data_IF_097048876366
#
_entry.id   IF_097048876366
#
_cell.length_a   1.000
_cell.length_b   1.000
_cell.length_c   1.000
_cell.angle_alpha   90.00
_cell.angle_beta   90.00
_cell.angle_gamma   90.00
#
_symmetry.space_group_name_H-M   'P 1'
#
loop_
_entity.id
_entity.type
_entity.pdbx_description
1 polymer ?
#
# COMPACT_ATOMS: atom_id res chain seq x y z
N UNK A 1 29.15 14.77 9.25
CA UNK A 1 27.95 13.76 8.83
C UNK A 1 26.91 14.08 10.01
N UNK A 2 25.97 14.48 9.72
CA UNK A 2 24.76 15.40 10.26
C UNK A 2 24.34 14.21 11.36
N UNK A 3 23.98 13.02 12.34
CA UNK A 3 23.28 12.48 13.30
C UNK A 3 22.13 12.09 12.32
N UNK A 4 21.30 13.50 11.79
CA UNK A 4 19.44 13.37 10.82
C UNK A 4 19.96 12.22 9.58
N UNK A 5 21.29 12.39 8.83
CA UNK A 5 21.35 11.97 7.90
C UNK A 5 21.68 10.94 7.90
N UNK A 6 22.65 10.10 8.88
CA UNK A 6 22.90 8.76 9.70
C UNK A 6 21.70 8.31 9.91
N UNK A 7 20.36 8.14 10.36
CA UNK A 7 19.41 7.81 10.86
C UNK A 7 18.22 7.90 9.80
N UNK A 8 18.34 8.83 8.76
CA UNK A 8 17.48 8.44 7.72
C UNK A 8 18.09 7.64 6.65
N UNK A 9 19.62 7.32 6.50
CA UNK A 9 20.05 6.51 5.42
C UNK A 9 19.77 4.94 6.31
N UNK A 10 19.80 4.77 7.67
CA UNK A 10 19.62 3.82 8.35
C UNK A 10 17.91 2.95 7.69
N UNK A 11 17.47 4.22 8.00
CA UNK A 11 15.99 4.03 7.34
C UNK A 11 15.52 3.75 6.91
N UNK A 12 15.94 4.34 5.53
CA UNK A 12 16.13 4.44 3.82
C UNK A 12 16.66 2.82 3.53
N UNK A 13 17.55 2.34 4.04
CA UNK A 13 18.05 0.99 3.68
C UNK A 13 17.49 0.07 4.65
N UNK A 14 16.85 0.13 5.59
CA UNK A 14 16.06 -0.79 6.35
C UNK A 14 14.45 -1.00 5.25
N UNK A 15 14.04 0.12 4.74
CA UNK A 15 13.03 0.06 3.87
C UNK A 15 13.21 -0.87 2.82
N UNK A 16 14.12 -0.58 2.37
CA UNK A 16 15.10 -0.87 0.91
C UNK A 16 15.10 -2.30 0.98
N UNK A 17 15.79 -2.73 2.07
CA UNK A 17 15.72 -4.48 2.47
C UNK A 17 14.46 -4.79 2.33
N UNK A 18 13.32 -4.44 3.53
CA UNK A 18 12.29 -5.27 3.71
C UNK A 18 11.60 -5.04 1.99
N UNK A 19 11.65 -4.19 1.17
CA UNK A 19 10.88 -3.84 0.36
C UNK A 19 10.97 -4.80 -0.67
N UNK A 20 12.59 -5.44 -1.12
CA UNK A 20 13.49 -5.89 -1.38
C UNK A 20 12.65 -7.53 -1.78
N UNK A 21 13.08 -7.67 -0.50
CA UNK A 21 12.25 -9.02 0.00
C UNK A 21 10.84 -9.26 -0.10
N UNK A 22 10.39 -8.58 0.41
CA UNK A 22 8.55 -8.73 0.15
C UNK A 22 8.49 -8.96 -1.57
N UNK A 23 9.23 -7.79 -2.40
CA UNK A 23 9.10 -8.05 -3.58
C UNK A 23 9.44 -9.32 -3.97
N UNK A 24 10.23 -10.10 -3.77
CA UNK A 24 10.40 -11.32 -4.32
C UNK A 24 9.62 -12.03 -3.52
N UNK A 25 9.38 -12.11 -2.49
CA UNK A 25 8.51 -13.53 -2.20
C UNK A 25 7.12 -13.41 -2.72
N UNK A 26 6.21 -11.69 -2.89
CA UNK A 26 5.22 -11.66 -3.23
C UNK A 26 5.29 -11.88 -5.10
N UNK A 27 6.30 -11.51 -6.28
CA UNK A 27 7.29 -11.94 -7.05
C UNK A 27 6.53 -13.25 -7.69
N UNK A 28 7.11 -14.08 -6.54
CA UNK A 28 7.43 -15.68 -6.77
C UNK A 28 6.20 -16.43 -6.80
N UNK A 29 5.22 -15.39 -5.74
CA UNK A 29 3.77 -15.96 -5.30
C UNK A 29 2.74 -16.11 -6.53
N UNK A 30 2.85 -14.40 -6.85
CA UNK A 30 2.04 -13.97 -8.22
C UNK A 30 2.43 -14.46 -9.02
N UNK A 31 3.43 -14.76 -9.84
CA UNK A 31 3.77 -15.48 -10.91
C UNK A 31 3.38 -17.21 -11.03
N UNK A 32 3.62 -18.08 -9.50
CA UNK A 32 3.10 -18.98 -9.66
C UNK A 32 1.76 -18.88 -9.48
N UNK A 33 0.95 -18.28 -8.75
CA UNK A 33 -0.34 -18.11 -8.90
C UNK A 33 -0.88 -17.59 -10.50
N UNK A 34 -0.52 -17.00 -11.11
CA UNK A 34 -0.46 -16.66 -12.44
C UNK A 34 -0.33 -17.97 -13.39
N UNK A 35 0.63 -18.35 -12.94
CA UNK A 35 1.05 -19.62 -14.04
C UNK A 35 0.14 -20.70 -14.52
N UNK A 36 -0.83 -20.96 -13.63
CA UNK A 36 -1.74 -22.12 -13.96
C UNK A 36 -3.26 -21.66 -14.20
N UNK A 37 -3.53 -20.12 -14.70
CA UNK A 37 -4.84 -19.39 -14.07
C UNK A 37 -5.45 -18.79 -15.63
N UNK A 38 -6.43 -18.88 -16.33
CA UNK A 38 -6.60 -17.79 -17.12
C UNK A 38 -6.40 -17.23 -17.41
N UNK A 39 -6.37 -16.21 -18.70
CA UNK A 39 -5.79 -15.33 -18.93
C UNK A 39 -6.92 -14.06 -17.44
N UNK A 40 -8.45 -14.48 -18.31
CA UNK A 40 -9.65 -13.92 -17.44
C UNK A 40 -9.07 -13.44 -16.47
N UNK A 41 -8.97 -14.12 -15.39
CA UNK A 41 -8.62 -13.91 -13.92
C UNK A 41 -7.31 -13.69 -13.38
N UNK A 42 -6.45 -14.09 -14.43
CA UNK A 42 -4.96 -12.64 -14.16
C UNK A 42 -5.06 -11.75 -14.48
N UNK A 43 -6.01 -11.18 -15.39
CA UNK A 43 -6.55 -9.81 -15.82
C UNK A 43 -7.20 -9.22 -14.43
N UNK A 44 -7.93 -9.74 -13.71
CA UNK A 44 -9.10 -9.31 -12.96
C UNK A 44 -8.10 -9.12 -11.26
N UNK A 45 -7.23 -10.44 -11.53
CA UNK A 45 -5.49 -10.14 -10.48
C UNK A 45 -4.72 -9.28 -10.02
N UNK A 46 -4.43 -8.61 -11.98
CA UNK A 46 -3.95 -7.28 -11.40
C UNK A 46 -4.73 -5.96 -11.17
N UNK A 47 -5.47 -6.42 -11.87
CA UNK A 47 -6.61 -4.71 -11.87
C UNK A 47 -7.10 -5.09 -9.81
N UNK A 48 -6.73 -6.27 -9.38
CA UNK A 48 -7.43 -6.16 -7.59
C UNK A 48 -5.43 -5.58 -6.89
N UNK A 49 -4.29 -5.86 -7.73
CA UNK A 49 -2.91 -5.31 -7.41
C UNK A 49 -3.33 -4.29 -7.28
N UNK A 50 -3.37 -3.56 -9.06
CA UNK A 50 -3.25 -2.34 -8.86
C UNK A 50 -4.07 -1.30 -7.84
N UNK A 51 -5.73 -1.31 -7.68
CA UNK A 51 -6.78 -0.67 -6.66
C UNK A 51 -6.17 -0.73 -4.83
N UNK A 52 -5.60 -2.17 -4.97
CA UNK A 52 -4.97 -2.32 -3.59
C UNK A 52 -3.70 -0.72 -3.54
N UNK A 53 -2.74 -0.88 -4.61
CA UNK A 53 -1.56 0.06 -4.49
C UNK A 53 -2.36 1.38 -4.04
N UNK A 54 -3.30 1.66 -4.89
CA UNK A 54 -3.98 3.18 -4.89
C UNK A 54 -4.84 3.38 -3.73
N UNK A 55 -5.49 2.25 -2.94
CA UNK A 55 -5.71 2.57 -1.44
C UNK A 55 -5.11 3.06 -0.69
N UNK A 56 -3.79 2.19 -0.73
CA UNK A 56 -2.24 2.00 0.41
C UNK A 56 -1.73 3.64 0.13
N UNK A 57 -1.59 4.06 -1.01
CA UNK A 57 -1.51 5.79 -1.35
C UNK A 57 -2.30 6.43 -0.87
N UNK A 58 -3.26 6.47 -0.92
CA UNK A 58 -4.20 7.62 -0.58
C UNK A 58 -4.43 7.12 0.67
N UNK A 59 -4.19 6.26 1.58
CA UNK A 59 -4.54 6.23 3.35
C UNK A 59 -2.50 6.51 4.00
N UNK A 60 -1.32 6.54 3.18
CA UNK A 60 -0.12 7.40 3.44
C UNK A 60 -0.42 8.99 3.44
N UNK A 61 -1.13 9.79 1.98
CA UNK A 61 -1.32 10.70 2.05
C UNK A 61 -2.46 11.06 2.85
N UNK A 62 -3.46 10.42 3.65
CA UNK A 62 -4.67 10.88 4.50
C UNK A 62 -3.74 10.82 5.97
N UNK A 63 -2.34 9.82 6.27
CA UNK A 63 -1.84 10.14 7.35
C UNK A 63 -1.27 11.43 7.38
N UNK A 64 -0.23 12.03 6.52
CA UNK A 64 0.09 13.00 6.39
C UNK A 64 -0.55 14.21 6.42
N UNK A 65 -2.28 13.99 6.23
CA UNK A 65 -3.42 15.59 5.93
C UNK A 65 -4.04 14.90 7.24
N UNK A 66 -3.88 14.09 8.27
CA UNK A 66 -5.06 14.41 9.24
C UNK A 66 -4.49 15.40 10.50
N UNK A 67 -5.21 15.66 11.25
CA UNK A 67 -4.80 16.47 12.20
C UNK A 67 -5.35 15.56 13.12
N UNK A 68 -4.17 15.68 14.70
CA UNK A 68 -4.51 14.80 16.07
C UNK A 68 -5.12 15.52 16.57
N UNK A 69 -6.23 16.66 16.52
CA UNK A 69 -7.16 17.57 17.10
C UNK A 69 -8.55 16.78 17.46
N UNK A 70 -9.05 16.21 16.21
CA UNK A 70 -10.47 15.00 16.03
C UNK A 70 -10.14 13.82 16.59
N UNK A 71 -8.84 13.33 16.66
CA UNK A 71 -8.73 11.83 17.04
C UNK A 71 -8.50 12.41 18.90
N UNK A 72 -8.07 13.51 19.56
CA UNK A 72 -7.56 13.43 21.07
C UNK A 72 -9.41 13.64 22.00
N UNK A 73 -10.76 14.12 20.47
CA UNK A 73 -11.67 14.25 21.12
C UNK A 73 -12.45 13.19 20.93
N UNK A 74 -12.12 12.40 20.17
CA UNK A 74 -13.04 11.50 20.38
C UNK A 74 -12.08 9.74 21.17
N UNK A 75 -10.57 10.42 21.41
CA UNK A 75 -10.07 9.37 22.64
C UNK A 75 -10.43 9.75 23.88
N UNK A 76 -10.90 10.82 24.00
CA UNK A 76 -11.87 11.67 25.53
C UNK A 76 -13.30 10.90 25.45
N UNK A 77 -13.53 10.34 24.28
CA UNK A 77 -15.07 9.91 24.69
C UNK A 77 -14.80 8.23 24.05
N UNK A 78 -14.03 8.08 24.75
CA UNK A 78 -13.36 6.15 24.61
C UNK A 78 -13.65 5.58 22.96
N UNK A 79 -14.09 6.14 21.94
CA UNK A 79 -14.16 5.78 20.55
C UNK A 79 -12.93 4.62 20.74
N UNK A 80 -13.50 3.79 20.14
CA UNK A 80 -12.75 2.50 19.87
C UNK A 80 -11.75 2.65 18.79
N UNK A 81 -10.34 2.87 18.32
CA UNK A 81 -9.69 3.11 17.01
C UNK A 81 -9.20 4.44 17.12
N UNK A 82 -9.25 5.54 18.36
CA UNK A 82 -9.36 6.40 18.68
C UNK A 82 -7.44 6.68 18.88
N UNK A 83 -7.25 5.23 19.69
CA UNK A 83 -5.65 6.60 20.01
C UNK A 83 -4.70 5.58 19.48
N UNK A 84 -4.70 4.32 18.13
CA UNK A 84 -4.63 3.97 17.13
C UNK A 84 -3.99 4.90 16.14
N UNK A 85 -5.33 5.49 15.99
CA UNK A 85 -5.08 6.65 14.71
C UNK A 85 -4.10 7.83 15.28
N UNK A 86 -3.93 8.87 16.78
CA UNK A 86 -2.93 9.07 17.23
C UNK A 86 -1.93 8.40 16.98
N UNK A 87 -1.45 7.56 17.16
CA UNK A 87 -0.53 7.39 16.59
C UNK A 87 0.21 7.31 15.49
N UNK A 88 -0.82 6.74 14.31
CA UNK A 88 -0.26 6.90 12.85
C UNK A 88 -0.56 8.21 12.76
N UNK A 89 -1.29 9.37 13.18
CA UNK A 89 -0.68 10.73 12.50
C UNK A 89 0.81 11.13 13.42
N UNK A 90 0.60 11.12 15.08
CA UNK A 90 2.08 11.36 15.22
C UNK A 90 3.56 10.95 14.35
N UNK A 91 3.08 9.36 13.76
CA UNK A 91 4.14 8.93 13.21
C UNK A 91 3.44 8.58 11.60
N UNK A 92 2.87 9.94 11.02
CA UNK A 92 2.66 9.94 10.08
C UNK A 92 3.75 9.84 8.37
N UNK A 93 4.57 10.20 8.64
CA UNK A 93 5.89 10.11 7.97
C UNK A 93 6.04 8.47 7.87
N UNK A 94 6.28 7.88 8.66
CA UNK A 94 7.03 6.77 8.23
C UNK A 94 5.75 5.83 8.11
N UNK A 95 4.41 6.32 8.68
CA UNK A 95 3.22 5.42 8.39
C UNK A 95 2.89 5.62 6.48
N UNK A 96 3.27 6.99 6.16
CA UNK A 96 2.68 7.08 4.38
C UNK A 96 4.28 6.98 4.02
N UNK A 97 5.69 6.35 4.46
CA UNK A 97 6.45 5.71 3.36
C UNK A 97 6.42 4.56 3.52
N UNK A 98 5.97 3.70 4.07
CA UNK A 98 5.62 2.11 4.16
C UNK A 98 4.12 2.33 3.42
N UNK A 99 3.08 2.83 3.64
CA UNK A 99 1.69 2.94 2.47
C UNK A 99 2.02 3.31 1.13
N UNK A 100 2.69 4.25 1.06
CA UNK A 100 3.23 4.56 -0.44
C UNK A 100 4.34 4.47 -1.11
N UNK A 101 5.36 3.96 -0.69
CA UNK A 101 6.92 3.47 -1.19
C UNK A 101 6.78 2.21 -0.85
N UNK A 102 6.60 1.56 0.13
CA UNK A 102 6.64 0.12 0.19
C UNK A 102 5.17 -0.58 -0.64
N UNK A 103 4.19 -0.19 0.30
CA UNK A 103 2.66 -1.54 -0.57
C UNK A 103 2.46 -0.63 -2.25
N UNK A 104 2.66 0.99 -2.25
CA UNK A 104 2.09 1.37 -3.48
C UNK A 104 3.53 1.00 -4.28
N UNK A 105 4.41 1.42 -4.07
CA UNK A 105 5.52 0.80 -5.44
C UNK A 105 5.58 -0.56 -5.47
N UNK A 106 5.79 -1.35 -4.87
CA UNK A 106 5.26 -2.76 -4.87
C UNK A 106 4.60 -3.55 -5.71
N UNK A 107 2.96 -2.93 -5.35
CA UNK A 107 1.75 -2.90 -5.93
C UNK A 107 2.49 -2.60 -7.69
N UNK A 108 2.54 -1.57 -7.94
CA UNK A 108 2.80 -0.90 -9.10
C UNK A 108 3.69 -1.83 -9.96
N UNK A 109 5.12 -2.28 -9.25
CA UNK A 109 6.08 -3.24 -9.96
C UNK A 109 5.26 -4.89 -10.01
N UNK A 110 4.21 -5.63 -8.89
CA UNK A 110 4.20 -6.58 -9.29
C UNK A 110 2.95 -6.76 -10.09
N UNK A 111 2.01 -5.23 -10.30
CA UNK A 111 1.04 -5.32 -11.16
C UNK A 111 1.53 -5.62 -12.74
N UNK A 112 2.65 -4.73 -12.97
CA UNK A 112 3.37 -4.61 -14.76
C UNK A 112 3.73 -6.08 -14.42
N UNK A 113 4.72 -6.73 -13.96
CA UNK A 113 5.13 -8.09 -14.20
C UNK A 113 3.96 -9.00 -14.30
N UNK A 114 2.94 -8.87 -13.36
CA UNK A 114 1.25 -9.64 -13.88
C UNK A 114 0.69 -9.31 -14.52
N UNK A 115 0.66 -8.50 -15.16
CA UNK A 115 0.02 -7.53 -16.71
C UNK A 115 1.13 -8.29 -17.89
N UNK A 116 2.31 -8.19 -17.91
CA UNK A 116 3.38 -8.91 -19.16
C UNK A 116 2.95 -10.54 -18.95
N UNK A 117 2.55 -11.28 -17.42
CA UNK A 117 2.53 -12.81 -17.74
C UNK A 117 0.48 -13.14 -18.93
N UNK A 118 0.07 -12.04 -18.71
CA UNK A 118 -1.17 -12.28 -18.84
C UNK A 118 -1.46 -11.71 -19.83
N UNK A 119 -0.74 -10.75 -20.92
CA UNK A 119 -0.47 -10.86 -22.29
C UNK A 119 0.32 -11.84 -22.54
N UNK A 120 0.88 -12.75 -22.57
CA UNK A 120 1.78 -14.20 -22.80
C UNK A 120 0.56 -15.21 -22.60
N UNK A 121 -0.76 -15.27 -21.91
CA UNK A 121 -1.29 -15.85 -21.74
C UNK A 121 -2.31 -15.78 -23.09
N UNK A 122 -2.82 -14.49 -23.50
CA UNK A 122 -3.74 -13.87 -24.09
C UNK A 122 -2.90 -14.67 -25.40
N UNK A 123 -1.74 -14.13 -25.83
CA UNK A 123 -0.80 -14.09 -26.67
C UNK A 123 -1.46 -15.83 -27.19
N UNK A 124 -0.71 -16.71 -26.16
CA UNK A 124 -0.92 -18.36 -26.61
C UNK A 124 -2.08 -18.74 -26.98
N UNK A 125 -2.89 -18.37 -26.27
CA UNK A 125 -4.53 -18.72 -26.31
C UNK A 125 -5.07 -18.11 -27.94
N UNK A 126 -4.68 -17.42 -28.30
CA UNK A 126 -5.11 -16.53 -29.74
C UNK A 126 -3.74 -17.04 -30.90
N UNK A 127 -2.88 -18.55 -30.26
CA UNK A 127 -2.52 -19.01 -31.36
C UNK A 127 -0.94 -18.49 -31.86
N UNK A 128 -0.62 -17.16 -31.82
CA UNK A 128 0.52 -16.20 -32.17
C UNK A 128 1.42 -16.40 -31.36
N UNK A 129 2.90 -16.69 -32.21
CA UNK A 129 4.02 -16.17 -31.93
C UNK A 129 4.63 -15.72 -31.10
N UNK A 130 5.44 -16.09 -30.21
CA UNK A 130 6.11 -14.45 -29.27
C UNK A 130 7.31 -13.66 -30.05
N UNK A 131 6.92 -12.85 -29.70
CA UNK A 131 7.43 -11.72 -30.72
C UNK A 131 6.58 -10.87 -31.72
N UNK A 132 5.54 -11.65 -31.87
CA UNK A 132 4.13 -10.76 -33.01
C UNK A 132 4.20 -9.26 -32.68
N UNK A 133 3.84 -9.07 -33.72
CA UNK A 133 3.55 -7.36 -33.80
C UNK A 133 2.41 -7.23 -32.57
N UNK A 134 1.21 -8.07 -32.81
CA UNK A 134 0.20 -8.53 -31.71
C UNK A 134 0.25 -8.23 -30.66
N UNK A 135 1.28 -9.20 -30.05
CA UNK A 135 1.87 -9.21 -28.67
C UNK A 135 2.54 -7.92 -28.30
N UNK A 136 3.04 -7.13 -29.29
CA UNK A 136 3.50 -6.06 -28.68
C UNK A 136 2.43 -5.02 -28.52
N UNK A 137 1.32 -5.05 -29.42
CA UNK A 137 0.44 -4.40 -29.11
C UNK A 137 -0.77 -4.30 -28.26
N UNK A 138 -0.97 -5.77 -28.02
CA UNK A 138 -1.57 -6.02 -26.30
C UNK A 138 -0.56 -5.57 -25.85
N UNK A 139 0.31 -5.97 -25.51
CA UNK A 139 1.65 -5.25 -24.28
C UNK A 139 1.37 -3.82 -23.78
N UNK A 140 1.63 -3.18 -25.13
CA UNK A 140 1.16 -1.54 -24.67
C UNK A 140 -0.11 -1.29 -24.57
N UNK A 141 -1.47 -1.71 -24.80
CA UNK A 141 -2.32 -1.18 -24.81
C UNK A 141 -2.69 -2.03 -23.25
N UNK A 142 -2.63 -2.44 -22.90
CA UNK A 142 -2.28 -3.29 -21.24
C UNK A 142 -1.71 -2.31 -20.56
N UNK A 143 -0.93 -2.18 -20.91
CA UNK A 143 0.46 -1.49 -19.59
C UNK A 143 -0.19 0.18 -20.02
N UNK A 144 -0.53 0.53 -20.89
CA UNK A 144 -1.05 2.15 -20.72
C UNK A 144 -2.48 1.97 -19.70
N UNK A 145 -3.10 0.92 -20.33
CA UNK A 145 -4.48 1.10 -19.43
C UNK A 145 -4.11 0.79 -17.65
N UNK A 146 -3.48 -0.13 -17.68
CA UNK A 146 -2.47 -0.48 -16.14
C UNK A 146 -1.83 1.20 -15.49
N UNK A 147 -1.46 1.88 -16.16
CA UNK A 147 -0.50 2.88 -16.07
C UNK A 147 -1.83 3.91 -15.46
N UNK A 148 -2.53 4.36 -16.84
CA UNK A 148 -3.52 5.26 -17.13
C UNK A 148 -4.46 4.90 -15.44
N UNK A 149 -4.83 3.88 -15.47
CA UNK A 149 -5.63 3.48 -14.03
C UNK A 149 -4.80 3.79 -12.54
N UNK A 150 -3.48 3.79 -12.88
CA UNK A 150 -2.82 4.12 -11.83
C UNK A 150 -2.51 5.12 -10.86
N UNK A 151 -1.70 6.21 -12.02
CA UNK A 151 -1.91 7.21 -11.82
C UNK A 151 -3.15 8.22 -11.84
N UNK A 152 -4.10 7.84 -12.50
CA UNK A 152 -5.66 8.55 -12.46
C UNK A 152 -6.18 8.34 -11.13
N UNK A 153 -6.04 6.87 -10.53
CA UNK A 153 -6.65 6.39 -9.28
C UNK A 153 -5.76 6.94 -7.88
N UNK A 154 -4.36 7.20 -8.07
CA UNK A 154 -3.95 8.16 -7.06
C UNK A 154 -4.13 9.53 -7.30
N UNK A 155 -4.71 10.49 -8.55
CA UNK A 155 -4.81 11.33 -8.18
C UNK A 155 -5.99 11.65 -7.47
N UNK A 156 -7.24 10.85 -7.88
CA UNK A 156 -8.88 10.37 -7.57
C UNK A 156 -8.17 10.56 -5.58
N UNK A 157 -7.48 9.21 -5.32
CA UNK A 157 -7.38 9.07 -4.56
C UNK A 157 -6.72 10.13 -3.28
N UNK A 158 -5.32 10.57 -3.89
CA UNK A 158 -5.24 12.13 -3.18
C UNK A 158 -6.41 12.98 -3.04
N UNK A 159 -7.45 13.36 -3.77
CA UNK A 159 -8.44 14.19 -3.22
C UNK A 159 -9.36 13.42 -2.36
N UNK A 160 -9.47 12.28 -2.40
CA UNK A 160 -10.57 11.78 -0.97
C UNK A 160 -9.71 12.05 0.43
N UNK A 161 -8.41 11.33 -0.39
CA UNK A 161 -7.30 11.62 1.25
C UNK A 161 -7.12 13.01 1.85
N UNK A 162 -7.12 13.93 1.56
CA UNK A 162 -7.18 15.52 1.54
C UNK A 162 -8.70 15.75 2.13
N UNK A 163 -9.52 15.89 1.04
CA UNK A 163 -10.94 16.02 1.83
C UNK A 163 -11.52 15.30 3.22
N UNK A 164 -11.34 14.50 3.28
CA UNK A 164 -11.37 13.13 4.27
C UNK A 164 -10.10 12.39 5.34
N UNK A 165 -9.37 13.36 5.30
CA UNK A 165 -8.15 12.13 5.89
C UNK A 165 -8.57 11.67 7.58
N UNK A 166 -9.23 12.66 7.99
CA UNK A 166 -9.53 11.98 9.35
C UNK A 166 -10.69 10.85 9.55
N UNK A 167 -11.57 10.79 8.27
CA UNK A 167 -12.45 9.78 8.57
C UNK A 167 -11.83 8.38 7.88
N UNK A 168 -10.54 8.40 7.06
CA UNK A 168 -10.31 7.53 6.61
C UNK A 168 -9.11 6.57 7.00
N UNK A 169 -8.31 8.05 8.48
CA UNK A 169 -7.55 7.53 8.90
C UNK A 169 -8.24 6.50 10.11
N UNK A 170 -9.21 7.16 10.74
CA UNK A 170 -9.59 6.83 12.12
C UNK A 170 -10.30 5.32 10.93
N UNK A 171 -10.93 5.16 10.03
CA UNK A 171 -11.20 3.77 9.57
C UNK A 171 -9.96 2.78 9.70
N UNK A 172 -8.97 3.12 9.17
CA UNK A 172 -7.66 2.78 9.25
C UNK A 172 -6.84 1.78 10.35
N UNK A 173 -7.40 3.13 11.51
CA UNK A 173 -6.88 2.89 12.57
C UNK A 173 -7.99 1.71 13.74
N UNK A 174 -9.34 1.47 12.84
CA UNK A 174 -10.33 0.95 13.58
C UNK A 174 -9.78 -0.60 13.36
N UNK A 175 -9.68 -0.98 12.00
CA UNK A 175 -9.01 -1.83 11.35
C UNK A 175 -7.85 -2.61 12.47
N UNK A 176 -7.36 -1.42 12.39
CA UNK A 176 -5.73 -2.01 13.26
C UNK A 176 -5.97 -2.41 14.38
N UNK A 177 -6.98 -1.41 14.80
CA UNK A 177 -7.25 -1.60 16.87
C UNK A 177 -7.99 -3.27 16.55
N UNK A 178 -8.56 -3.51 15.83
CA UNK A 178 -9.65 -4.59 15.41
C UNK A 178 -8.27 -5.83 15.19
N UNK A 179 -7.06 -5.93 14.23
CA UNK A 179 -6.54 -6.96 14.18
C UNK A 179 -5.33 -7.23 15.33
N UNK A 180 -5.12 -6.26 16.10
CA UNK A 180 -4.82 -5.92 17.33
C UNK A 180 -5.18 -6.97 18.21
N UNK A 181 -6.67 -6.35 18.14
CA UNK A 181 -7.66 -6.98 19.41
C UNK A 181 -7.16 -8.81 19.17
N UNK A 182 -7.17 -8.71 17.81
CA UNK A 182 -7.76 -10.62 17.70
C UNK A 182 -6.08 -11.28 17.59
N UNK A 183 -5.02 -10.05 17.50
CA UNK A 183 -3.71 -11.40 17.24
C UNK A 183 -3.27 -11.09 18.45
N UNK A 184 -3.41 -10.51 19.48
CA UNK A 184 -2.94 -10.35 21.05
C UNK A 184 -1.69 -9.42 20.75
N UNK A 185 -0.99 -9.48 19.55
CA UNK A 185 0.08 -8.79 19.20
C UNK A 185 -0.57 -7.34 19.14
N UNK A 186 0.78 -6.71 20.02
CA UNK A 186 1.08 -4.95 20.17
C UNK A 186 1.87 -4.69 19.60
N UNK A 187 1.24 -4.24 18.13
CA UNK A 187 2.37 -3.63 17.10
C UNK A 187 2.79 -1.86 17.07
N UNK A 188 1.42 -1.56 18.11
CA UNK A 188 1.56 0.08 18.09
C UNK A 188 2.07 0.98 19.75
N UNK A 189 2.12 -0.33 20.86
CA UNK A 189 1.80 -0.09 22.54
C UNK A 189 3.08 1.00 22.77
N UNK A 190 4.26 1.06 22.40
CA UNK A 190 5.68 1.60 22.76
C UNK A 190 5.63 2.70 23.27
N UNK A 191 4.61 3.75 23.41
CA UNK A 191 4.59 5.13 23.36
C UNK A 191 3.74 5.49 24.48
N UNK A 192 2.98 5.15 25.30
CA UNK A 192 1.71 5.60 25.91
C UNK A 192 2.40 6.08 27.24
N UNK A 193 3.09 4.99 27.82
CA UNK A 193 3.12 4.65 29.36
C UNK A 193 4.53 5.08 30.49
N UNK A 194 4.55 6.52 29.75
CA UNK A 194 5.13 7.60 30.77
C UNK A 194 4.63 8.67 31.70
N UNK A 195 3.63 8.76 31.54
CA UNK A 195 2.95 9.35 32.66
C UNK A 195 2.43 9.12 33.53
N UNK A 196 2.58 8.32 34.48
CA UNK A 196 1.62 7.84 35.49
C UNK A 196 2.61 7.79 36.62
N UNK A 197 3.30 8.37 36.86
CA UNK A 197 4.12 8.50 38.36
C UNK A 197 3.85 10.43 38.71
N UNK A 198 2.57 10.08 39.17
CA UNK A 198 2.64 11.30 40.41
C UNK A 198 3.23 10.91 41.48
N UNK A 199 4.00 12.17 41.78
CA UNK A 199 3.37 12.89 42.89
C UNK A 199 2.97 11.90 44.14
#
# INVERSE_FOLDING_TARGET
MDNKLKKSLKFSLSIAVITFVLAAIFSVISSSVLSGVMWIIGLVIVFIIVFTGVIFDMLGIAATAAHEKPFHAMASEKVSGAKEAIIIVRNADRFASFCNDVIGDISGIVSGTASAIVVLQVVNVLGYSDGSTVQITISVILTSIVAALTVGGKALGKFFAINSSTKIIFFAARVIAWLESTTKIRILSNASSTNKKTR
#
